data_IF_335136640920
#
_entry.id   IF_335136640920
#
_cell.length_a   1.000
_cell.length_b   1.000
_cell.length_c   1.000
_cell.angle_alpha   90.00
_cell.angle_beta   90.00
_cell.angle_gamma   90.00
#
_symmetry.space_group_name_H-M   'P 1'
#
loop_
_entity.id
_entity.type
_entity.pdbx_description
1 polymer ?
#
# COMPACT_ATOMS: atom_id res chain seq x y z
N UNK A 1 21.35 2.49 -6.80
CA UNK A 1 20.15 2.94 -7.28
C UNK A 1 19.56 1.88 -8.37
N UNK A 2 18.13 1.58 -7.80
CA UNK A 2 17.59 0.81 -8.82
C UNK A 2 17.43 1.37 -10.24
N UNK A 3 17.03 0.29 -11.73
CA UNK A 3 16.74 1.21 -12.78
C UNK A 3 15.25 1.29 -12.35
N UNK A 4 14.71 2.35 -13.55
CA UNK A 4 13.03 2.30 -13.99
C UNK A 4 12.71 1.19 -14.15
N UNK A 5 13.70 0.84 -15.14
CA UNK A 5 12.68 -0.87 -15.54
C UNK A 5 12.69 -1.82 -14.35
N UNK A 6 13.56 -2.00 -13.41
CA UNK A 6 13.69 -3.24 -12.39
C UNK A 6 12.50 -2.24 -11.74
N UNK A 7 12.25 -1.20 -11.03
CA UNK A 7 10.80 -0.81 -10.34
C UNK A 7 9.64 -1.37 -11.15
N UNK A 8 9.41 -1.30 -12.64
CA UNK A 8 8.89 -1.40 -13.07
C UNK A 8 8.28 -3.16 -13.14
N UNK A 9 9.59 -3.88 -13.05
CA UNK A 9 9.24 -4.81 -13.12
C UNK A 9 9.05 -5.92 -11.68
N UNK A 10 9.65 -5.36 -10.71
CA UNK A 10 8.55 -5.66 -9.37
C UNK A 10 7.58 -5.28 -9.41
N UNK A 11 7.04 -4.47 -9.78
CA UNK A 11 5.65 -4.06 -9.65
C UNK A 11 5.04 -4.88 -10.21
N UNK A 12 4.91 -5.37 -11.55
CA UNK A 12 4.42 -6.22 -12.42
C UNK A 12 4.48 -7.71 -11.75
N UNK A 13 5.84 -7.98 -11.17
CA UNK A 13 5.53 -9.36 -10.19
C UNK A 13 4.83 -9.42 -9.64
N UNK A 14 5.06 -8.43 -8.56
CA UNK A 14 3.85 -8.33 -7.09
C UNK A 14 2.57 -8.08 -7.93
N UNK A 15 1.94 -7.41 -9.13
CA UNK A 15 0.28 -7.50 -9.57
C UNK A 15 0.47 -8.96 -9.98
N UNK A 16 1.29 -9.53 -10.49
CA UNK A 16 0.85 -10.89 -10.60
C UNK A 16 0.93 -11.75 -10.18
N UNK A 17 1.36 -11.78 -8.91
CA UNK A 17 1.50 -13.04 -8.01
C UNK A 17 0.21 -12.74 -7.05
N UNK A 18 -0.07 -11.56 -6.98
CA UNK A 18 -1.43 -11.04 -6.36
C UNK A 18 -2.80 -11.26 -7.06
N UNK A 19 -2.22 -11.53 -8.29
CA UNK A 19 -3.50 -11.95 -8.90
C UNK A 19 -3.63 -13.54 -9.10
N UNK A 20 -2.47 -14.10 -8.85
CA UNK A 20 -2.25 -15.74 -9.23
C UNK A 20 -3.20 -16.41 -7.75
N UNK A 21 -2.55 -15.47 -6.88
CA UNK A 21 -2.89 -15.78 -5.30
C UNK A 21 -4.39 -15.11 -4.54
N UNK A 22 -5.09 -14.53 -5.84
CA UNK A 22 -6.74 -14.06 -5.43
C UNK A 22 -6.15 -12.93 -3.88
N UNK A 23 -5.11 -12.77 -3.91
CA UNK A 23 -4.72 -11.44 -2.49
C UNK A 23 -6.12 -10.52 -2.87
N UNK A 24 -6.42 -10.13 -1.28
CA UNK A 24 -7.43 -8.68 -1.30
C UNK A 24 -6.48 -8.19 -0.28
N UNK A 25 -6.74 -6.73 -0.35
CA UNK A 25 -6.19 -5.73 0.80
C UNK A 25 -6.95 -6.25 1.67
N UNK A 26 -6.18 -5.65 2.87
CA UNK A 26 -6.24 -5.85 4.23
C UNK A 26 -7.26 -4.86 4.74
N UNK A 27 -8.25 -5.53 5.38
CA UNK A 27 -9.34 -4.57 5.69
C UNK A 27 -8.86 -4.41 7.53
N UNK A 28 -9.27 -2.75 7.40
CA UNK A 28 -9.14 -2.18 8.77
C UNK A 28 -10.06 -2.74 9.62
N UNK A 29 -9.64 -3.02 10.52
CA UNK A 29 -10.65 -3.37 11.98
C UNK A 29 -11.53 -2.50 12.56
N UNK A 30 -10.65 -1.16 13.06
CA UNK A 30 -10.93 -0.02 13.82
C UNK A 30 -10.15 0.87 12.99
N UNK A 31 -10.26 2.12 13.45
CA UNK A 31 -9.72 3.60 12.67
C UNK A 31 -8.21 3.39 13.45
N UNK A 32 -6.98 3.71 12.57
CA UNK A 32 -5.76 3.76 13.22
C UNK A 32 -5.11 2.60 13.73
N UNK A 33 -5.66 1.02 12.75
CA UNK A 33 -5.38 -0.21 12.81
C UNK A 33 -4.09 -0.34 12.37
N UNK A 34 -2.84 -0.75 13.11
CA UNK A 34 -1.75 -1.37 12.68
C UNK A 34 -1.21 -2.30 11.97
N UNK A 35 -1.98 -3.13 11.96
CA UNK A 35 -2.00 -4.77 10.90
C UNK A 35 -2.14 -3.67 10.31
N UNK A 36 -2.65 -2.78 9.50
CA UNK A 36 -2.37 -2.43 7.80
C UNK A 36 -0.88 -1.77 7.45
N UNK A 37 -0.02 -2.28 8.65
CA UNK A 37 1.41 -1.57 8.59
C UNK A 37 1.95 -3.24 7.59
N UNK A 38 1.08 -4.20 8.02
CA UNK A 38 1.67 -6.04 7.58
C UNK A 38 0.69 -6.00 6.19
N UNK A 39 -0.05 -5.30 5.69
CA UNK A 39 -0.92 -5.06 4.42
C UNK A 39 -0.41 -5.81 3.48
N UNK A 40 -0.53 -7.09 2.33
CA UNK A 40 -0.38 -7.26 1.61
C UNK A 40 0.40 -6.70 0.04
N UNK A 41 1.06 -6.80 -0.78
CA UNK A 41 1.65 -6.33 -1.96
C UNK A 41 0.90 -6.96 -3.20
N UNK A 42 -0.49 -5.98 -3.40
CA UNK A 42 -0.76 -6.16 -4.92
C UNK A 42 -0.21 -5.50 -5.76
N UNK A 43 1.04 -4.51 -5.52
CA UNK A 43 1.59 -3.76 -7.16
C UNK A 43 0.35 -3.11 -7.64
N UNK A 44 0.69 -3.94 -9.23
CA UNK A 44 -0.40 -3.08 -10.07
C UNK A 44 -1.75 -3.60 -10.14
N UNK A 45 -1.97 -4.82 -9.12
CA UNK A 45 -3.08 -5.42 -9.02
C UNK A 45 -4.06 -4.91 -8.61
N UNK A 46 -5.37 -4.71 -9.02
CA UNK A 46 -6.43 -4.19 -8.08
C UNK A 46 -7.34 -5.62 -8.30
N UNK A 47 -8.13 -5.89 -7.28
CA UNK A 47 -9.02 -7.34 -6.89
C UNK A 47 -10.57 -6.59 -7.22
N UNK A 48 -10.84 -7.75 -7.32
CA UNK A 48 -12.28 -7.48 -8.01
C UNK A 48 -13.41 -7.08 -6.86
N UNK A 49 -14.37 -6.27 -7.09
CA UNK A 49 -14.70 -6.07 -5.70
C UNK A 49 -14.00 -4.82 -4.95
N UNK A 50 -13.35 -4.54 -5.29
CA UNK A 50 -12.78 -3.03 -4.59
C UNK A 50 -12.53 -2.36 -5.59
N UNK A 51 -12.75 -0.59 -5.05
CA UNK A 51 -12.42 0.39 -6.16
C UNK A 51 -11.19 1.10 -5.19
N UNK A 52 -10.25 1.31 -6.02
CA UNK A 52 -9.22 2.23 -5.30
C UNK A 52 -9.12 3.41 -4.91
N UNK A 53 -9.77 4.22 -4.00
CA UNK A 53 -10.28 5.34 -3.09
C UNK A 53 -8.86 6.21 -3.37
N UNK A 54 -8.04 5.82 -2.84
CA UNK A 54 -6.91 6.57 -2.57
C UNK A 54 -5.48 6.15 -2.67
N UNK A 55 -4.74 7.36 -2.60
CA UNK A 55 -2.99 6.24 -2.27
C UNK A 55 -2.33 7.59 -1.21
N UNK A 56 -1.52 6.64 -0.58
CA UNK A 56 -0.46 7.28 0.78
C UNK A 56 0.68 6.71 0.47
N UNK A 57 1.38 7.76 0.01
CA UNK A 57 2.54 7.54 0.01
C UNK A 57 3.36 7.98 1.57
N UNK A 58 4.03 6.53 2.27
CA UNK A 58 4.44 6.45 2.82
C UNK A 58 5.93 5.72 3.11
N UNK A 59 6.77 6.34 3.62
CA UNK A 59 8.43 5.87 3.92
C UNK A 59 8.41 4.33 4.45
N UNK A 60 8.98 3.93 3.88
CA UNK A 60 9.39 2.36 4.13
C UNK A 60 10.37 1.77 5.41
N UNK A 61 11.01 3.13 5.44
CA UNK A 61 12.11 2.87 6.28
C UNK A 61 11.70 3.31 7.64
N UNK A 62 10.45 3.83 8.48
CA UNK A 62 10.29 3.88 9.31
C UNK A 62 11.21 5.11 10.16
N UNK A 63 11.62 5.71 9.41
CA UNK A 63 12.85 6.84 9.86
C UNK A 63 12.48 7.75 9.34
N UNK A 64 11.26 8.08 9.02
CA UNK A 64 10.43 9.54 8.14
C UNK A 64 11.05 10.57 9.42
N UNK A 65 11.37 11.23 8.52
CA UNK A 65 11.24 13.05 9.37
C UNK A 65 9.91 13.66 8.99
N UNK A 66 9.30 14.32 10.33
CA UNK A 66 8.49 15.40 10.04
C UNK A 66 8.81 16.29 9.28
N UNK A 67 8.58 16.67 8.46
CA UNK A 67 9.16 17.42 7.36
C UNK A 67 9.16 16.95 5.88
N UNK A 68 9.21 15.47 5.05
CA UNK A 68 9.58 14.79 4.04
C UNK A 68 8.15 15.06 3.22
N UNK A 69 8.01 14.71 2.25
CA UNK A 69 6.60 14.57 1.28
C UNK A 69 6.05 13.13 1.34
N UNK A 70 6.50 12.32 1.88
CA UNK A 70 6.41 11.10 2.56
C UNK A 70 4.99 10.94 3.89
N UNK A 71 4.23 10.22 4.00
CA UNK A 71 3.95 10.49 5.62
C UNK A 71 4.57 9.55 6.57
N UNK A 72 4.88 9.95 7.27
CA UNK A 72 5.16 8.92 8.70
C UNK A 72 4.44 7.97 8.64
N UNK A 73 4.62 6.82 9.53
CA UNK A 73 3.93 5.56 10.04
C UNK A 73 3.14 6.56 10.96
N UNK A 74 2.99 6.87 11.34
CA UNK A 74 1.92 7.87 11.98
C UNK A 74 1.05 8.58 11.51
N UNK A 75 1.41 9.23 10.96
CA UNK A 75 0.85 10.43 9.91
C UNK A 75 -0.03 9.36 8.87
N UNK A 76 0.12 8.09 8.43
CA UNK A 76 -0.46 7.36 7.74
C UNK A 76 -1.46 6.25 8.70
N UNK A 77 -1.18 6.28 9.57
CA UNK A 77 -1.85 5.51 10.89
C UNK A 77 -3.08 6.43 10.92
N UNK A 78 -3.03 8.06 11.59
CA UNK A 78 -4.07 8.61 12.03
C UNK A 78 -5.11 8.73 10.64
N UNK A 79 -4.59 8.08 9.36
CA UNK A 79 -5.55 8.01 7.85
C UNK A 79 -6.47 7.11 7.54
N UNK A 80 -5.74 5.47 8.60
CA UNK A 80 -6.72 4.93 8.86
C UNK A 80 -7.61 4.94 9.07
N UNK A 81 -9.19 4.36 8.20
CA UNK A 81 -9.83 3.97 8.58
C UNK A 81 -10.83 2.76 8.76
N UNK A 82 -11.58 2.72 9.90
CA UNK A 82 -12.89 0.97 10.09
C UNK A 82 -13.32 0.90 8.70
N UNK A 83 -13.11 -0.78 7.95
CA UNK A 83 -14.04 -1.58 6.97
C UNK A 83 -13.41 -0.81 5.78
N UNK A 84 -12.28 0.06 5.17
CA UNK A 84 -11.46 0.26 4.52
C UNK A 84 -10.44 -0.40 4.03
N UNK A 85 -10.27 -1.11 3.21
CA UNK A 85 -8.96 -1.89 2.27
C UNK A 85 -7.45 -1.22 2.37
N UNK A 86 -6.58 -1.45 2.68
CA UNK A 86 -5.35 -1.12 2.72
C UNK A 86 -4.38 -2.52 1.89
N UNK A 87 -3.60 -2.18 0.76
CA UNK A 87 -2.79 -2.77 0.03
C UNK A 87 -1.40 -1.82 -0.65
N UNK A 88 -0.35 -2.52 -0.49
CA UNK A 88 0.58 -1.60 -1.33
C UNK A 88 0.21 -2.04 -2.81
N UNK A 89 0.44 -0.98 -3.65
CA UNK A 89 0.20 -0.52 -5.00
C UNK A 89 1.72 -0.57 -5.55
N UNK A 90 2.34 0.15 -5.18
CA UNK A 90 3.75 0.73 -5.32
C UNK A 90 5.03 0.27 -4.88
N UNK A 91 5.91 -0.26 -5.08
CA UNK A 91 7.19 -0.29 -3.83
C UNK A 91 8.00 -0.02 -4.73
N UNK A 92 8.69 1.51 -3.86
CA UNK A 92 10.19 1.83 -4.47
C UNK A 92 11.01 1.69 -3.80
N UNK A 93 11.93 2.09 -3.92
CA UNK A 93 13.66 1.53 -2.92
C UNK A 93 13.62 2.03 -1.55
N UNK A 94 13.13 3.11 -0.91
CA UNK A 94 12.79 4.02 0.48
C UNK A 94 11.52 4.20 0.44
N UNK A 95 10.30 4.32 -0.50
CA UNK A 95 9.31 4.95 0.06
C UNK A 95 8.46 3.63 -0.80
N UNK A 96 7.04 3.49 -0.18
CA UNK A 96 6.06 2.67 -0.73
C UNK A 96 4.83 3.65 -0.97
N UNK A 97 3.78 2.79 -1.73
CA UNK A 97 2.16 3.75 -1.99
C UNK A 97 1.32 2.98 -1.14
N UNK A 98 0.28 3.37 -0.30
CA UNK A 98 -0.76 2.15 0.41
C UNK A 98 -1.69 2.45 -0.43
N UNK A 99 -2.62 1.81 -1.29
CA UNK A 99 -3.63 1.81 -1.89
C UNK A 99 -4.81 1.79 -0.83
N UNK A 100 -5.45 2.86 -1.17
CA UNK A 100 -6.88 2.71 0.38
C UNK A 100 -8.14 2.18 -1.18
N UNK A 101 -8.70 1.17 -0.64
CA UNK A 101 -9.28 0.06 -0.89
C UNK A 101 -10.78 0.34 -0.47
N UNK A 102 -12.02 0.93 -1.39
CA UNK A 102 -13.42 0.74 -0.80
C UNK A 102 -14.19 -0.99 -1.86
N UNK A 103 -14.83 -1.22 -0.72
CA UNK A 103 -15.86 -2.28 -1.42
C UNK A 103 -16.91 -1.86 -2.26
N UNK A 104 -17.12 -2.24 -3.71
CA UNK A 104 -17.73 -1.75 -4.50
C UNK A 104 -19.20 -2.67 -4.67
#
# INVERSE_FOLDING_TARGET
MYDLATIVEMNKKAGKHAKENEIQPLIAKYDEDEAVFGCPDLGNFVPKGWKETNRYFVDNSGLGQEGEPALTAKQFQAKIKEGFGYAIVETGQFQIYIGEFERK
#
